data_IF_938997383465
#
_entry.id   IF_938997383465
#
_cell.length_a   1.000
_cell.length_b   1.000
_cell.length_c   1.000
_cell.angle_alpha   90.00
_cell.angle_beta   90.00
_cell.angle_gamma   90.00
#
_symmetry.space_group_name_H-M   'P 1'
#
loop_
_entity.id
_entity.type
_entity.pdbx_description
1 polymer ?
#
# COMPACT_ATOMS: atom_id res chain seq x y z
N UNK A 1 22.28 -30.92 12.08
CA UNK A 1 21.16 -31.52 12.03
C UNK A 1 20.13 -30.75 11.47
N UNK A 2 19.73 -31.53 10.61
CA UNK A 2 18.30 -31.23 9.91
C UNK A 2 16.96 -30.79 11.19
N UNK A 3 16.48 -30.27 11.31
CA UNK A 3 15.17 -30.34 12.18
C UNK A 3 14.29 -30.89 12.09
N UNK A 4 13.45 -31.23 13.46
CA UNK A 4 12.41 -32.50 13.36
C UNK A 4 11.55 -32.16 12.48
N UNK A 5 10.89 -32.28 11.58
CA UNK A 5 9.48 -32.66 11.31
C UNK A 5 8.49 -31.37 12.38
N UNK A 6 8.63 -31.38 13.53
CA UNK A 6 7.63 -30.59 14.61
C UNK A 6 8.22 -28.96 14.62
N UNK A 7 9.16 -28.54 14.26
CA UNK A 7 9.91 -26.97 14.05
C UNK A 7 10.02 -26.65 12.78
N UNK A 8 9.70 -27.36 11.84
CA UNK A 8 9.45 -26.63 10.21
C UNK A 8 9.68 -25.56 10.14
N UNK A 9 8.45 -24.53 10.68
CA UNK A 9 8.06 -23.65 10.14
C UNK A 9 8.11 -22.97 11.45
N UNK A 10 8.46 -22.62 12.99
CA UNK A 10 8.03 -22.49 14.26
C UNK A 10 8.60 -21.31 13.80
N UNK A 11 9.06 -20.32 12.80
CA UNK A 11 9.87 -19.24 12.68
C UNK A 11 9.10 -18.20 11.96
N UNK A 12 8.29 -19.40 10.90
CA UNK A 12 7.08 -18.70 10.60
C UNK A 12 5.55 -18.55 10.91
N UNK A 13 5.60 -19.21 11.99
CA UNK A 13 4.36 -19.37 12.87
C UNK A 13 4.90 -17.97 13.73
N UNK A 14 6.12 -17.97 14.07
CA UNK A 14 6.19 -17.01 14.97
C UNK A 14 6.28 -15.32 14.13
N UNK A 15 6.49 -15.25 13.11
CA UNK A 15 6.49 -13.72 12.19
C UNK A 15 4.81 -13.99 11.62
N UNK A 16 4.33 -14.94 11.37
CA UNK A 16 2.87 -14.41 11.14
C UNK A 16 1.98 -14.11 12.71
N UNK A 17 2.36 -14.26 13.93
CA UNK A 17 2.05 -14.08 15.03
C UNK A 17 0.87 -14.75 15.93
N UNK A 18 0.73 -16.10 15.04
CA UNK A 18 -0.60 -16.71 15.20
C UNK A 18 -0.15 -18.30 15.33
N UNK A 19 -0.37 -18.87 16.04
CA UNK A 19 -0.48 -20.63 15.65
C UNK A 19 -1.15 -21.17 14.92
N UNK A 20 -0.74 -21.83 13.44
CA UNK A 20 -1.83 -22.27 12.89
C UNK A 20 -1.07 -23.86 12.96
N UNK A 21 -2.39 -24.83 12.65
CA UNK A 21 -2.30 -26.25 12.41
C UNK A 21 -1.30 -26.88 11.23
N UNK A 22 -0.24 -27.69 11.73
CA UNK A 22 0.54 -28.12 10.72
C UNK A 22 -0.28 -28.75 9.41
N UNK A 23 -1.50 -29.16 9.70
CA UNK A 23 -2.11 -29.96 8.16
C UNK A 23 -2.59 -28.47 7.28
N UNK A 24 -3.15 -27.47 8.00
CA UNK A 24 -3.49 -26.10 7.49
C UNK A 24 -2.83 -25.44 7.11
N UNK A 25 -1.12 -25.45 7.63
CA UNK A 25 -0.20 -24.82 7.72
C UNK A 25 0.47 -25.39 6.42
N UNK A 26 0.44 -26.37 6.19
CA UNK A 26 1.05 -27.26 5.06
C UNK A 26 0.26 -27.08 3.56
N UNK A 27 -1.38 -27.34 3.80
CA UNK A 27 -1.98 -26.98 2.97
C UNK A 27 -1.75 -25.51 2.12
N UNK A 28 -1.09 -24.58 3.10
CA UNK A 28 -1.41 -22.78 2.65
C UNK A 28 -0.04 -22.85 2.00
N UNK A 29 0.99 -23.58 2.37
CA UNK A 29 2.42 -23.81 1.75
C UNK A 29 2.40 -24.41 -0.10
N UNK A 30 0.91 -25.33 -0.13
CA UNK A 30 1.61 -26.47 -1.17
C UNK A 30 0.87 -25.67 -2.17
N UNK A 31 2.32 -25.19 -3.28
CA UNK A 31 1.32 -24.94 -4.56
C UNK A 31 1.10 -25.99 -5.56
N UNK A 32 0.63 -25.99 -6.37
CA UNK A 32 0.02 -26.41 -7.34
C UNK A 32 1.22 -27.21 -8.00
N UNK A 33 2.20 -27.13 -8.23
CA UNK A 33 3.65 -27.44 -8.57
C UNK A 33 4.09 -28.79 -8.03
N UNK A 34 4.10 -28.50 -6.86
CA UNK A 34 4.66 -29.60 -6.22
C UNK A 34 3.31 -30.69 -5.36
N UNK A 35 2.34 -30.42 -5.43
CA UNK A 35 0.42 -31.13 -5.55
C UNK A 35 0.96 -32.22 -6.57
N UNK A 36 0.84 -31.37 -7.85
CA UNK A 36 1.17 -32.29 -9.22
C UNK A 36 2.16 -33.30 -9.14
N UNK A 37 3.42 -32.87 -8.81
CA UNK A 37 4.35 -33.83 -8.57
C UNK A 37 4.57 -35.16 -7.31
N UNK A 38 3.10 -34.91 -6.40
CA UNK A 38 3.37 -35.55 -5.38
C UNK A 38 1.99 -36.17 -4.96
N UNK A 39 1.74 -36.50 -6.33
CA UNK A 39 0.40 -37.71 -6.87
C UNK A 39 -1.14 -36.73 -6.38
N UNK A 40 -1.05 -35.39 -6.84
CA UNK A 40 -2.41 -34.73 -6.67
C UNK A 40 -2.89 -34.54 -5.52
N UNK A 41 -1.79 -33.97 -4.60
CA UNK A 41 -2.60 -33.49 -3.53
C UNK A 41 -3.56 -31.74 -3.14
N UNK A 42 -3.92 -32.03 -2.13
CA UNK A 42 -4.71 -30.80 -2.29
C UNK A 42 -3.70 -29.37 -2.31
N UNK A 43 -4.32 -28.17 -2.91
CA UNK A 43 -3.73 -26.89 -3.36
C UNK A 43 -3.87 -25.92 -2.15
N UNK A 44 -3.15 -24.86 -1.81
CA UNK A 44 -3.18 -23.66 -1.82
C UNK A 44 -4.46 -22.82 -2.39
N UNK A 45 -4.70 -22.66 -4.06
CA UNK A 45 -5.78 -22.16 -4.19
C UNK A 45 -6.67 -21.85 -3.74
N UNK A 46 -7.61 -22.88 -3.21
CA UNK A 46 -8.65 -22.20 -2.05
C UNK A 46 -8.53 -21.04 -1.22
N UNK A 47 -7.35 -21.64 -0.36
CA UNK A 47 -7.30 -20.66 0.94
C UNK A 47 -6.42 -19.11 -0.01
N UNK A 48 -6.11 -19.18 -0.86
CA UNK A 48 -5.84 -17.84 -1.74
C UNK A 48 -6.69 -17.15 -2.10
N UNK A 49 -7.99 -17.77 -2.39
CA UNK A 49 -9.03 -17.40 -2.55
C UNK A 49 -9.99 -16.74 -1.52
N UNK A 50 -10.15 -17.23 -0.50
CA UNK A 50 -10.15 -16.82 0.60
C UNK A 50 -9.76 -15.83 1.19
N UNK A 51 -8.42 -15.76 1.32
CA UNK A 51 -7.33 -15.23 2.25
C UNK A 51 -7.35 -13.98 1.17
N UNK A 52 -7.64 -13.31 0.08
CA UNK A 52 -8.10 -12.19 -0.51
C UNK A 52 -9.14 -11.55 -0.57
N UNK A 53 -9.78 -12.20 -0.12
CA UNK A 53 -11.85 -11.83 0.19
C UNK A 53 -11.37 -11.47 1.67
N UNK A 54 -10.40 -12.06 2.90
CA UNK A 54 -10.38 -11.61 3.77
C UNK A 54 -9.45 -9.95 3.94
N UNK A 55 -8.24 -10.24 3.29
CA UNK A 55 -6.83 -9.27 3.05
C UNK A 55 -8.10 -7.81 2.05
N UNK A 56 -8.55 -7.75 0.98
CA UNK A 56 -9.08 -6.96 0.46
C UNK A 56 -10.87 -6.23 1.39
N UNK A 57 -11.30 -6.85 2.41
CA UNK A 57 -11.93 -6.93 3.54
C UNK A 57 -11.42 -6.09 4.39
N UNK A 58 -10.39 -6.04 4.78
CA UNK A 58 -9.93 -5.80 6.01
C UNK A 58 -9.00 -4.45 5.68
N UNK A 59 -8.65 -4.19 4.59
CA UNK A 59 -7.62 -2.70 3.91
C UNK A 59 -8.86 -2.11 3.73
N UNK A 60 -10.22 -2.44 2.79
CA UNK A 60 -10.73 -1.67 2.34
C UNK A 60 -11.63 -0.74 3.67
N UNK A 61 -12.12 -1.81 4.82
CA UNK A 61 -12.41 -1.50 6.05
C UNK A 61 -11.95 -0.21 6.78
N UNK A 62 -10.26 -0.57 7.14
CA UNK A 62 -9.40 0.56 7.49
C UNK A 62 -9.29 1.70 6.88
N UNK A 63 -9.04 1.40 4.99
CA UNK A 63 -8.84 3.32 4.56
C UNK A 63 -10.33 3.87 5.07
N UNK A 64 -11.20 2.93 4.52
CA UNK A 64 -12.94 3.66 4.97
C UNK A 64 -12.34 4.75 6.11
N UNK A 65 -12.47 3.73 7.37
CA UNK A 65 -12.29 4.60 8.63
C UNK A 65 -11.35 5.88 9.05
N UNK A 66 -9.86 5.59 8.06
CA UNK A 66 -8.81 6.20 8.75
C UNK A 66 -8.63 7.31 7.53
N UNK A 67 -9.75 7.57 6.01
CA UNK A 67 -9.49 8.78 5.15
C UNK A 67 -11.03 8.96 5.31
N UNK A 68 -11.80 9.28 5.84
CA UNK A 68 -13.22 9.93 5.56
C UNK A 68 -13.55 10.81 4.89
N UNK A 69 -12.53 11.63 4.38
CA UNK A 69 -12.56 12.96 3.52
C UNK A 69 -12.07 12.19 2.09
N UNK A 70 -11.71 11.00 1.82
CA UNK A 70 -11.26 11.02 0.39
C UNK A 70 -12.66 10.19 -0.42
N UNK A 71 -12.61 10.12 -1.50
CA UNK A 71 -13.51 9.75 -2.58
C UNK A 71 -13.81 8.30 -2.52
N UNK A 72 -14.57 7.84 -2.64
CA UNK A 72 -14.51 6.32 -3.26
C UNK A 72 -13.24 5.98 -4.05
N UNK A 73 -13.31 6.89 -5.51
CA UNK A 73 -12.40 5.96 -6.51
C UNK A 73 -10.82 6.75 -5.90
N UNK A 74 -10.57 7.19 -4.62
CA UNK A 74 -9.28 7.55 -4.16
C UNK A 74 -8.87 6.42 -3.19
N UNK A 75 -9.80 5.80 -2.63
CA UNK A 75 -9.85 4.48 -1.87
C UNK A 75 -9.95 3.64 -2.53
N UNK A 76 -10.38 3.31 -3.69
CA UNK A 76 -10.33 2.14 -4.67
C UNK A 76 -8.61 1.86 -4.82
N UNK A 77 -8.22 3.62 -5.47
CA UNK A 77 -6.69 3.48 -5.84
C UNK A 77 -5.94 2.67 -4.70
N UNK A 78 -5.95 3.32 -3.45
CA UNK A 78 -5.02 3.31 -2.26
C UNK A 78 -5.16 1.84 -1.96
N UNK A 79 -6.31 0.98 -2.16
CA UNK A 79 -6.44 -0.39 -1.93
C UNK A 79 -5.80 -0.72 -2.76
N UNK A 80 -5.76 -0.61 -4.07
CA UNK A 80 -5.28 -1.23 -5.49
C UNK A 80 -3.91 -1.18 -5.48
N UNK A 81 -2.86 -0.21 -4.31
CA UNK A 81 -1.26 0.44 -4.41
C UNK A 81 -0.96 -0.56 -3.19
N UNK A 82 -1.98 -1.61 -2.10
CA UNK A 82 -1.60 -1.71 -0.94
C UNK A 82 -2.24 -3.20 -1.58
N UNK A 83 -3.21 -4.05 -2.08
CA UNK A 83 -3.55 -5.10 -2.15
C UNK A 83 -3.16 -5.22 -3.81
N UNK A 84 -1.80 -5.71 -3.96
CA UNK A 84 -1.30 -6.07 -5.40
C UNK A 84 -0.31 -6.90 -5.24
N UNK A 85 -0.10 -7.91 -6.62
CA UNK A 85 0.89 -8.75 -6.36
C UNK A 85 2.35 -8.64 -5.92
N UNK A 86 2.61 -6.82 -6.36
CA UNK A 86 4.03 -6.73 -6.22
C UNK A 86 4.43 -6.09 -4.27
N UNK A 87 3.30 -5.77 -3.72
CA UNK A 87 3.26 -5.36 -2.42
C UNK A 87 3.31 -6.41 -1.55
N UNK A 88 2.08 -7.65 -2.48
CA UNK A 88 1.70 -8.29 -1.49
C UNK A 88 3.46 -9.30 -1.14
N UNK A 89 3.85 -9.48 -2.26
CA UNK A 89 5.60 -10.71 -2.58
C UNK A 89 6.14 -9.48 -2.11
N UNK A 90 6.35 -8.66 -2.12
CA UNK A 90 7.59 -7.52 -0.38
C UNK A 90 6.88 -7.93 0.58
N UNK A 91 6.12 -8.11 0.90
CA UNK A 91 5.30 -8.13 2.58
C UNK A 91 5.74 -9.68 2.75
N UNK A 92 6.16 -10.62 1.92
CA UNK A 92 6.11 -11.99 1.65
C UNK A 92 7.66 -12.22 2.29
N UNK A 93 8.46 -11.26 1.51
CA UNK A 93 10.03 -11.73 1.50
C UNK A 93 10.42 -11.18 2.84
N UNK A 94 9.58 -10.25 3.23
CA UNK A 94 9.70 -10.10 4.88
C UNK A 94 9.55 -10.46 5.60
N UNK A 95 8.42 -11.06 5.06
CA UNK A 95 7.84 -12.36 6.41
C UNK A 95 8.91 -13.12 7.61
N UNK A 96 10.20 -13.26 7.37
CA UNK A 96 11.26 -14.50 8.04
C UNK A 96 12.35 -13.96 7.24
N UNK A 97 13.55 -14.10 8.21
CA UNK A 97 14.87 -13.95 7.42
C UNK A 97 15.12 -14.55 6.03
N UNK A 98 14.65 -15.27 5.54
CA UNK A 98 15.09 -16.39 4.56
C UNK A 98 13.14 -15.66 3.72
N UNK A 99 12.53 -15.36 4.08
CA UNK A 99 11.10 -15.04 3.36
C UNK A 99 10.40 -16.31 3.04
N UNK A 100 8.77 -16.14 3.06
CA UNK A 100 8.10 -16.97 3.08
C UNK A 100 7.94 -18.07 1.72
N UNK A 101 9.35 -17.66 0.88
CA UNK A 101 9.72 -18.40 -0.23
C UNK A 101 10.38 -19.49 0.04
N UNK A 102 11.11 -19.76 1.00
CA UNK A 102 11.88 -21.03 1.70
C UNK A 102 10.63 -21.91 2.60
N UNK A 103 9.73 -21.59 2.94
CA UNK A 103 8.52 -21.78 3.22
C UNK A 103 7.41 -22.93 2.61
N UNK A 104 7.60 -22.34 1.44
CA UNK A 104 6.74 -23.01 0.61
C UNK A 104 7.30 -24.60 -0.45
N UNK A 105 6.16 -25.14 -0.55
CA UNK A 105 6.18 -26.34 -1.20
C UNK A 105 6.39 -26.32 -2.63
N UNK A 106 7.10 -26.56 -3.25
CA UNK A 106 7.46 -26.20 -4.91
C UNK A 106 7.80 -27.54 -5.62
N UNK A 107 6.94 -27.81 -6.73
CA UNK A 107 7.93 -28.99 -7.77
C UNK A 107 9.17 -28.58 -7.98
N UNK A 108 9.96 -29.54 -8.60
CA UNK A 108 11.17 -29.36 -8.70
C UNK A 108 11.40 -28.65 -10.16
N UNK A 109 10.17 -28.33 -10.67
CA UNK A 109 10.23 -27.52 -12.31
C UNK A 109 9.96 -26.21 -11.78
N UNK A 110 9.44 -26.15 -10.95
CA UNK A 110 9.23 -24.79 -10.85
C UNK A 110 9.94 -23.85 -9.84
N UNK A 111 10.74 -24.67 -8.96
CA UNK A 111 11.97 -24.61 -8.22
C UNK A 111 13.04 -24.37 -8.79
N UNK A 112 13.64 -24.72 -10.10
CA UNK A 112 14.30 -24.67 -11.33
C UNK A 112 14.04 -23.33 -11.84
N UNK A 113 13.06 -22.50 -12.21
CA UNK A 113 13.05 -21.49 -12.68
C UNK A 113 12.77 -20.33 -11.88
N UNK A 114 13.24 -20.53 -10.15
CA UNK A 114 13.23 -19.55 -9.33
C UNK A 114 11.83 -19.31 -8.79
N UNK A 115 11.00 -19.95 -8.59
CA UNK A 115 9.70 -20.21 -7.99
C UNK A 115 9.20 -19.81 -6.51
N UNK A 116 10.69 -19.96 -5.80
CA UNK A 116 10.27 -19.15 -4.25
C UNK A 116 10.93 -17.65 -4.23
N UNK A 117 11.11 -16.88 -5.54
CA UNK A 117 10.73 -15.56 -5.21
C UNK A 117 10.36 -14.86 -6.37
N UNK A 118 9.57 -15.67 -7.29
CA UNK A 118 8.38 -14.89 -8.07
C UNK A 118 7.19 -14.45 -7.27
N UNK A 119 7.22 -13.16 -7.74
CA UNK A 119 6.06 -12.52 -7.05
C UNK A 119 4.72 -12.91 -7.16
N UNK A 120 4.19 -13.54 -8.10
CA UNK A 120 2.99 -13.96 -8.29
C UNK A 120 2.92 -15.37 -7.21
N UNK A 121 3.39 -16.50 -7.07
CA UNK A 121 3.81 -17.63 -6.11
C UNK A 121 4.04 -16.78 -4.29
N UNK A 122 4.86 -15.93 -4.31
CA UNK A 122 4.87 -15.46 -3.69
C UNK A 122 3.70 -14.70 -2.78
N UNK A 123 2.74 -13.59 -3.82
CA UNK A 123 1.50 -12.80 -3.09
C UNK A 123 0.39 -14.30 -2.81
N UNK A 124 0.40 -15.14 -4.18
CA UNK A 124 -1.13 -16.41 -3.00
C UNK A 124 -0.26 -16.67 -2.53
N UNK A 125 0.54 -17.57 -2.01
CA UNK A 125 1.02 -17.86 -0.59
C UNK A 125 0.62 -16.98 0.57
N UNK A 126 0.87 -15.76 0.98
CA UNK A 126 0.59 -15.15 1.62
C UNK A 126 -1.03 -14.55 1.70
N UNK A 127 -1.71 -14.71 0.72
CA UNK A 127 -3.17 -15.13 0.44
C UNK A 127 -3.52 -16.03 1.07
N UNK A 128 -3.02 -17.39 1.14
CA UNK A 128 -3.79 -18.42 1.42
C UNK A 128 -2.95 -18.81 3.28
N UNK A 129 -2.25 -18.06 3.41
CA UNK A 129 -1.48 -17.57 4.77
C UNK A 129 -2.80 -17.30 5.41
N UNK A 130 -3.01 -16.14 4.88
CA UNK A 130 -4.13 -15.35 5.76
C UNK A 130 -5.49 -16.16 5.68
N UNK A 131 -5.96 -17.05 4.39
CA UNK A 131 -7.32 -17.99 4.74
C UNK A 131 -7.09 -19.10 5.73
N UNK A 132 -5.52 -19.93 5.88
CA UNK A 132 -5.97 -19.97 6.54
C UNK A 132 -5.75 -19.87 8.24
N UNK A 133 -5.44 -18.53 8.76
CA UNK A 133 -5.49 -17.72 9.68
C UNK A 133 -7.44 -17.50 9.98
N UNK A 134 -7.97 -17.33 8.67
CA UNK A 134 -9.04 -17.03 8.93
C UNK A 134 -9.89 -18.31 9.23
N UNK A 135 -9.79 -19.38 8.61
CA UNK A 135 -10.31 -20.57 9.07
C UNK A 135 -9.90 -21.20 10.30
N UNK A 136 -9.04 -20.80 11.14
CA UNK A 136 -8.38 -21.63 12.26
C UNK A 136 -8.71 -20.49 13.62
N UNK A 137 -8.67 -19.27 13.49
CA UNK A 137 -8.82 -18.53 14.34
C UNK A 137 -10.31 -17.51 14.28
N UNK A 138 -10.40 -17.24 12.65
CA UNK A 138 -11.97 -16.21 12.90
C UNK A 138 -11.43 -14.81 12.31
N UNK A 139 -12.55 -14.01 12.28
CA UNK A 139 -11.88 -12.60 11.03
C UNK A 139 -11.40 -11.37 12.19
N UNK A 140 -11.60 -11.64 13.60
CA UNK A 140 -11.02 -10.49 14.70
C UNK A 140 -9.62 -10.90 14.14
N UNK A 141 -8.98 -12.20 14.48
CA UNK A 141 -7.42 -12.54 14.45
C UNK A 141 -6.94 -11.99 13.04
N UNK A 142 -7.13 -12.94 12.01
CA UNK A 142 -7.19 -12.31 10.60
C UNK A 142 -6.70 -11.16 10.65
N UNK A 143 -7.85 -10.11 10.77
CA UNK A 143 -7.63 -8.90 10.54
C UNK A 143 -6.42 -8.35 11.28
N UNK A 144 -6.35 -8.68 12.96
CA UNK A 144 -4.81 -8.35 13.69
C UNK A 144 -3.86 -8.52 12.53
N UNK A 145 -3.54 -9.99 11.95
CA UNK A 145 -2.65 -10.53 11.80
C UNK A 145 -2.17 -9.70 10.15
N UNK A 146 -3.36 -9.28 9.41
CA UNK A 146 -3.25 -8.16 8.00
C UNK A 146 -2.96 -7.14 8.50
N UNK A 147 -3.38 -5.82 9.60
CA UNK A 147 -2.92 -4.72 10.11
C UNK A 147 -1.21 -4.73 10.89
N UNK A 148 -1.26 -6.18 11.45
CA UNK A 148 0.07 -6.21 11.80
C UNK A 148 1.33 -6.06 10.32
N UNK A 149 0.64 -7.22 9.59
CA UNK A 149 1.61 -7.25 8.21
C UNK A 149 1.80 -6.12 7.29
N UNK A 150 1.06 -5.41 7.17
CA UNK A 150 0.45 -4.76 6.18
C UNK A 150 0.84 -3.43 6.82
N UNK A 151 1.08 -2.57 7.91
CA UNK A 151 0.63 -1.38 8.52
C UNK A 151 1.95 -0.64 8.25
N UNK A 152 2.48 -0.95 7.94
CA UNK A 152 3.72 -0.18 7.17
C UNK A 152 3.21 0.71 5.67
N UNK A 153 2.12 -0.47 5.01
CA UNK A 153 2.14 0.07 3.43
C UNK A 153 0.81 0.83 3.60
N UNK A 154 0.32 0.83 4.90
CA UNK A 154 -1.27 0.97 5.02
C UNK A 154 -0.58 2.47 5.51
N UNK A 155 0.58 2.94 6.13
CA UNK A 155 0.77 4.37 6.46
C UNK A 155 1.52 5.29 5.45
N UNK A 156 2.12 4.50 4.96
CA UNK A 156 3.23 5.43 3.82
C UNK A 156 2.50 5.37 2.40
N UNK A 157 1.84 3.92 1.83
CA UNK A 157 0.94 4.11 0.77
C UNK A 157 0.36 5.73 0.55
N UNK A 158 -0.63 6.28 1.63
CA UNK A 158 -1.03 7.33 1.61
C UNK A 158 -0.44 9.17 1.30
N UNK A 159 1.05 8.49 1.48
CA UNK A 159 1.70 9.48 2.06
C UNK A 159 2.89 9.57 0.71
N UNK A 160 2.96 8.81 -0.10
CA UNK A 160 3.27 8.57 -1.11
C UNK A 160 2.08 8.79 -2.07
N UNK A 161 1.29 9.39 -2.23
CA UNK A 161 0.87 9.46 -3.14
C UNK A 161 -0.02 8.51 -4.30
N UNK A 162 0.23 7.07 -3.37
CA UNK A 162 -0.14 6.01 -3.70
C UNK A 162 -1.96 5.84 -4.47
N UNK A 163 -2.15 5.19 -5.35
CA UNK A 163 -3.02 5.17 -5.97
C UNK A 163 -3.66 6.73 -6.87
N UNK A 164 -3.29 7.92 -6.35
CA UNK A 164 -3.68 9.03 -6.23
C UNK A 164 -3.36 9.15 -8.28
N UNK A 165 -4.47 9.87 -9.07
CA UNK A 165 -4.13 10.10 -10.50
C UNK A 165 -4.02 11.69 -9.71
N UNK A 166 -2.54 11.95 -9.43
CA UNK A 166 -2.51 13.40 -9.73
C UNK A 166 -2.62 14.22 -10.52
N UNK A 167 -2.35 13.93 -11.99
CA UNK A 167 -3.01 14.32 -13.01
C UNK A 167 -4.52 15.09 -13.09
N UNK A 168 -5.24 14.41 -12.36
CA UNK A 168 -7.02 14.41 -12.88
C UNK A 168 -7.10 15.00 -11.49
N UNK A 169 -6.28 15.06 -10.00
CA UNK A 169 -6.48 15.66 -9.17
C UNK A 169 -6.07 16.74 -9.29
N UNK A 170 -4.92 17.46 -10.02
CA UNK A 170 -4.73 18.61 -10.43
C UNK A 170 -5.32 19.13 -10.96
N UNK A 171 -6.16 18.33 -12.56
CA UNK A 171 -6.94 18.72 -13.40
C UNK A 171 -8.23 19.95 -12.90
N UNK A 172 -8.69 18.51 -11.70
CA UNK A 172 -9.73 19.28 -10.71
C UNK A 172 -10.17 20.27 -9.94
N UNK A 173 -8.71 20.28 -9.09
CA UNK A 173 -8.29 21.57 -8.29
C UNK A 173 -8.09 22.90 -9.43
N UNK A 174 -7.01 22.73 -10.60
CA UNK A 174 -7.56 23.81 -11.15
C UNK A 174 -8.89 24.71 -12.58
N UNK A 175 -9.38 23.47 -12.51
CA UNK A 175 -10.48 23.90 -13.03
C UNK A 175 -11.41 24.25 -12.36
N UNK A 176 -11.61 24.10 -10.53
CA UNK A 176 -12.66 24.80 -9.62
C UNK A 176 -11.85 26.00 -9.48
N UNK A 177 -10.60 26.26 -9.46
CA UNK A 177 -10.45 27.34 -9.05
C UNK A 177 -10.26 28.33 -10.57
N UNK A 178 -10.92 27.95 -11.66
CA UNK A 178 -11.00 28.85 -13.00
C UNK A 178 -9.61 29.25 -13.85
N UNK A 179 -8.61 28.05 -13.23
CA UNK A 179 -6.99 28.44 -13.78
C UNK A 179 -6.85 27.54 -15.13
N UNK A 180 -8.04 26.80 -15.75
CA UNK A 180 -7.34 26.33 -17.12
C UNK A 180 -6.66 24.82 -16.40
N UNK A 181 -6.71 24.28 -17.54
CA UNK A 181 -6.32 22.66 -17.85
C UNK A 181 -4.48 22.81 -17.27
N UNK A 182 -4.26 21.92 -16.46
CA UNK A 182 -2.57 21.86 -16.57
C UNK A 182 -1.85 21.37 -18.07
N UNK A 183 -1.03 22.18 -18.37
CA UNK A 183 0.18 21.43 -18.95
C UNK A 183 1.61 20.78 -18.87
N UNK A 184 2.35 19.93 -19.36
CA UNK A 184 3.28 19.37 -19.07
C UNK A 184 4.45 19.38 -19.94
N UNK A 185 5.73 19.86 -19.71
CA UNK A 185 6.58 19.56 -20.44
C UNK A 185 7.75 19.02 -19.57
N UNK A 186 8.19 17.63 -20.63
CA UNK A 186 8.76 16.34 -20.75
C UNK A 186 10.03 16.81 -20.95
N UNK A 187 11.52 16.43 -20.30
CA UNK A 187 12.46 16.50 -20.62
C UNK A 187 13.08 15.03 -20.77
N UNK A 188 14.30 14.39 -20.85
CA UNK A 188 14.77 13.27 -20.66
C UNK A 188 16.39 13.21 -20.71
N UNK A 189 17.12 12.55 -19.69
CA UNK A 189 18.67 12.65 -19.87
C UNK A 189 18.76 11.15 -19.56
N UNK A 190 20.51 10.86 -19.95
CA UNK A 190 20.51 9.27 -19.70
C UNK A 190 20.82 8.39 -21.18
N UNK A 191 21.26 6.92 -21.25
CA UNK A 191 21.39 6.53 -21.99
C UNK A 191 20.09 5.27 -22.17
N UNK A 192 19.90 5.31 -23.16
CA UNK A 192 18.70 4.30 -23.59
C UNK A 192 18.06 3.60 -22.46
N UNK A 193 19.16 2.86 -22.00
CA UNK A 193 18.82 1.51 -20.85
C UNK A 193 18.42 1.95 -19.84
N UNK A 194 18.77 3.32 -19.24
CA UNK A 194 18.62 4.05 -18.03
C UNK A 194 18.28 5.30 -18.20
N UNK A 195 17.17 5.89 -19.06
CA UNK A 195 16.75 6.55 -19.16
C UNK A 195 16.18 7.49 -17.53
N UNK A 196 16.60 8.84 -17.44
CA UNK A 196 15.59 9.62 -16.51
C UNK A 196 14.76 10.54 -16.88
N UNK A 197 13.62 10.67 -16.87
CA UNK A 197 12.73 11.72 -17.37
C UNK A 197 12.35 12.65 -16.16
N UNK A 198 12.29 14.11 -16.65
CA UNK A 198 11.58 15.29 -15.70
C UNK A 198 10.73 15.89 -16.53
N UNK A 199 9.79 15.60 -15.36
CA UNK A 199 8.40 16.66 -16.11
C UNK A 199 8.39 18.06 -15.19
N UNK A 200 7.79 19.12 -15.66
CA UNK A 200 7.70 20.66 -15.45
C UNK A 200 6.05 20.27 -15.24
N UNK A 201 4.92 20.86 -14.62
CA UNK A 201 3.82 21.29 -14.70
C UNK A 201 3.85 22.55 -14.57
N UNK A 202 3.05 23.26 -15.69
CA UNK A 202 2.81 24.76 -16.04
C UNK A 202 0.81 24.80 -15.80
N UNK A 203 0.78 26.04 -15.04
CA UNK A 203 -0.90 26.40 -14.70
C UNK A 203 -0.66 27.93 -14.91
N UNK A 204 -1.65 28.26 -16.07
CA UNK A 204 -1.15 29.74 -16.15
C UNK A 204 0.01 30.26 -16.73
N UNK A 205 0.66 30.05 -17.39
CA UNK A 205 1.80 29.83 -17.92
C UNK A 205 3.21 29.82 -16.54
N UNK A 206 2.51 29.65 -15.46
CA UNK A 206 3.60 29.20 -14.30
C UNK A 206 3.90 27.72 -13.91
N UNK A 207 5.03 27.52 -13.23
CA UNK A 207 5.92 26.33 -13.28
C UNK A 207 5.19 26.20 -11.69
N UNK A 208 4.29 25.14 -11.46
CA UNK A 208 4.02 25.03 -10.18
C UNK A 208 4.61 23.62 -9.58
N UNK A 209 4.79 22.66 -10.42
CA UNK A 209 5.86 21.49 -9.52
C UNK A 209 6.72 21.02 -10.58
N UNK A 210 8.10 20.17 -10.55
CA UNK A 210 8.77 19.11 -11.22
C UNK A 210 8.74 18.14 -10.33
N UNK A 211 8.92 17.15 -11.64
CA UNK A 211 8.79 15.62 -11.30
C UNK A 211 9.82 14.83 -11.58
N UNK A 212 10.65 13.90 -10.82
CA UNK A 212 11.92 12.77 -11.61
C UNK A 212 10.88 11.93 -11.72
N UNK A 213 11.38 11.01 -12.91
CA UNK A 213 11.32 9.32 -12.69
C UNK A 213 11.43 8.67 -13.90
N UNK A 214 11.33 7.26 -13.66
CA UNK A 214 12.22 6.37 -14.63
C UNK A 214 11.15 5.83 -15.74
N UNK A 215 9.91 7.15 -15.98
CA UNK A 215 9.41 6.81 -16.62
C UNK A 215 8.51 8.67 -16.94
N UNK A 216 8.11 8.85 -18.36
CA UNK A 216 7.30 9.96 -18.35
C UNK A 216 5.71 10.19 -17.71
N UNK A 217 5.57 8.82 -17.52
CA UNK A 217 3.74 8.73 -16.54
C UNK A 217 4.58 9.03 -15.07
N UNK A 218 5.31 8.49 -14.53
CA UNK A 218 5.94 8.94 -13.29
C UNK A 218 6.50 9.87 -13.12
N UNK A 219 7.53 10.59 -13.93
CA UNK A 219 7.61 12.36 -13.95
C UNK A 219 6.70 13.33 -13.88
N UNK A 220 5.50 12.55 -14.77
CA UNK A 220 4.44 13.87 -15.03
C UNK A 220 2.92 13.45 -13.64
N UNK A 221 3.40 12.19 -12.80
CA UNK A 221 2.59 12.07 -11.41
C UNK A 221 3.07 12.91 -10.53
N UNK A 222 4.27 12.71 -10.55
CA UNK A 222 5.07 13.38 -9.31
C UNK A 222 5.23 14.99 -9.04
N UNK A 223 5.35 15.79 -10.29
CA UNK A 223 5.40 17.14 -11.28
C UNK A 223 4.11 17.29 -10.64
N UNK A 224 2.72 16.91 -11.03
CA UNK A 224 1.25 16.86 -10.81
C UNK A 224 1.24 16.62 -9.19
N UNK A 225 1.71 15.83 -8.55
CA UNK A 225 1.37 15.91 -6.64
C UNK A 225 1.98 17.36 -6.50
N UNK A 226 3.29 17.63 -6.26
CA UNK A 226 4.42 18.92 -6.34
C UNK A 226 3.20 20.34 -6.70
N UNK A 227 2.94 20.37 -7.78
CA UNK A 227 2.28 21.15 -7.93
C UNK A 227 0.36 21.69 -7.38
N UNK A 228 -0.08 20.38 -7.02
CA UNK A 228 -1.23 19.81 -6.09
C UNK A 228 -0.95 20.90 -5.01
N UNK A 229 0.11 20.29 -4.18
CA UNK A 229 0.20 20.86 -3.12
C UNK A 229 0.64 22.50 -2.78
N UNK A 230 1.31 22.60 -3.90
CA UNK A 230 1.69 24.10 -4.03
C UNK A 230 0.73 24.81 -4.60
N UNK A 231 -0.44 24.86 -5.13
CA UNK A 231 -1.76 25.54 -5.39
C UNK A 231 -2.82 24.97 -4.18
N UNK A 232 -3.31 23.70 -3.33
CA UNK A 232 -3.86 23.63 -2.19
C UNK A 232 -3.49 24.47 -0.76
N UNK A 233 -2.77 24.93 -0.95
CA UNK A 233 -2.32 25.50 0.08
C UNK A 233 -1.97 25.09 1.55
N UNK A 234 -2.05 23.23 1.26
CA UNK A 234 -1.97 22.99 2.46
C UNK A 234 -0.30 22.63 3.05
N UNK A 235 -0.25 23.63 4.04
CA UNK A 235 0.51 23.77 4.90
C UNK A 235 0.58 21.57 5.71
N UNK A 236 1.29 20.75 5.89
CA UNK A 236 1.28 19.50 6.07
C UNK A 236 0.58 19.85 7.77
N UNK A 237 -0.79 19.05 7.51
CA UNK A 237 -1.59 18.41 8.94
C UNK A 237 -0.76 18.14 10.00
N UNK A 238 -0.48 19.72 11.00
CA UNK A 238 0.38 19.49 12.42
C UNK A 238 0.58 21.55 12.35
N UNK A 239 -0.19 22.20 12.66
CA UNK A 239 0.18 23.46 13.15
C UNK A 239 -1.38 24.19 13.46
N UNK A 240 -1.78 24.15 14.30
CA UNK A 240 -2.93 25.44 14.94
C UNK A 240 -2.41 26.39 15.53
N UNK A 241 -1.81 27.56 14.77
CA UNK A 241 -1.60 28.43 15.10
C UNK A 241 -2.55 28.86 16.46
N UNK A 242 -2.19 29.30 17.57
CA UNK A 242 -2.49 29.72 18.79
C UNK A 242 -3.07 31.24 17.95
N UNK A 243 -4.33 31.65 17.98
CA UNK A 243 -5.17 33.21 18.05
C UNK A 243 -4.36 33.73 18.91
N UNK A 244 -3.70 34.61 18.92
CA UNK A 244 -3.29 36.04 19.61
C UNK A 244 -4.59 36.54 20.10
N UNK A 245 -4.66 36.72 21.48
CA UNK A 245 -5.30 37.78 21.95
C UNK A 245 -4.94 39.17 21.65
N UNK A 246 -6.15 40.09 21.45
CA UNK A 246 -6.47 41.20 21.53
C UNK A 246 -6.96 41.77 22.41
N UNK A 247 -6.06 42.65 23.37
CA UNK A 247 -6.51 43.27 24.64
C UNK A 247 -7.44 44.03 24.10
N UNK A 248 -9.08 44.19 24.59
CA UNK A 248 -9.65 45.72 24.51
C UNK A 248 -9.11 46.31 25.34
N UNK A 249 -8.68 47.84 24.97
CA UNK A 249 -7.84 48.98 25.58
C UNK A 249 -9.88 49.62 25.36
N UNK A 250 -9.92 49.78 26.26
CA UNK A 250 -10.51 51.37 27.35
C UNK A 250 -11.07 52.52 26.63
N UNK A 251 -11.79 52.83 27.97
CA UNK A 251 -12.61 54.17 28.26
C UNK A 251 -14.02 54.60 27.90
N UNK A 252 -14.73 54.86 27.97
CA UNK A 252 -15.38 56.31 28.58
C UNK A 252 -16.49 56.26 29.72
N UNK A 253 -16.01 57.06 30.76
CA UNK A 253 -17.24 57.34 31.67
C UNK A 253 -18.32 58.12 31.27
N UNK A 254 -19.02 58.27 31.75
CA UNK A 254 -20.54 59.21 31.82
C UNK A 254 -21.20 58.80 32.70
N UNK A 255 -21.20 59.49 34.17
CA UNK A 255 -21.92 60.12 34.75
C UNK A 255 -23.08 60.82 34.32
N UNK A 256 -23.70 60.66 35.37
CA UNK A 256 -24.89 61.78 36.21
C UNK A 256 -26.53 61.31 35.98
N UNK A 257 -27.15 60.96 37.57
CA UNK A 257 -28.54 61.68 37.98
C UNK A 257 -29.53 61.23 37.84
N UNK A 258 -30.51 60.47 38.33
CA UNK A 258 -31.34 60.84 39.14
C UNK A 258 -32.11 60.66 39.77
#
# INVERSE_FOLDING_TARGET
>A
MSPTPEHRHDDLRAAIGVQLGDELLTLALTHRSYAYENGGLPTNERLEFLGDAVLGLTITETLYHSHPDRSEGDLAKLRASIVNTQALAGVARGLTGDGLGAHLLLGKGEENTGGRDKSSILADGMESILGAVYLEHGLETARAVVLTLFGELLETAPKLGAGLDWKTSLQELTAEKGWGAPSYAVTSTGPDHDKEFTATVMVNDTAHGVGVGRSKKEAEQKAAAEAWNSISGDEPLGGRAEGGDEPLGGRAEGTVSA
#
